data_IF_124433024598
#
_entry.id   IF_124433024598
#
_cell.length_a   1.000
_cell.length_b   1.000
_cell.length_c   1.000
_cell.angle_alpha   90.00
_cell.angle_beta   90.00
_cell.angle_gamma   90.00
#
_symmetry.space_group_name_H-M   'P 1'
#
loop_
_entity.id
_entity.type
_entity.pdbx_description
1 polymer ?
#
# COMPACT_ATOMS: atom_id res chain seq x y z
N UNK A 1 1.15 -75.13 56.02
CA UNK A 1 2.31 -76.40 54.53
C UNK A 1 1.03 -77.35 53.73
N UNK A 2 1.43 -77.65 52.40
CA UNK A 2 2.71 -76.99 51.53
C UNK A 2 2.79 -76.75 50.42
N UNK A 3 2.91 -76.17 49.62
CA UNK A 3 4.21 -76.10 48.86
C UNK A 3 4.49 -77.43 47.92
N UNK A 4 4.42 -77.36 46.88
CA UNK A 4 4.83 -77.79 45.46
C UNK A 4 5.46 -76.83 44.08
N UNK A 5 6.99 -76.91 44.12
CA UNK A 5 7.30 -76.08 43.41
C UNK A 5 7.52 -76.48 42.04
N UNK A 6 7.70 -76.52 40.79
CA UNK A 6 8.69 -77.36 39.43
C UNK A 6 8.76 -75.35 38.83
N UNK A 7 9.96 -74.44 39.11
CA UNK A 7 11.29 -74.80 38.52
C UNK A 7 11.36 -74.36 37.00
N UNK A 8 11.81 -73.28 37.04
CA UNK A 8 12.82 -72.84 35.66
C UNK A 8 12.45 -72.79 34.40
N UNK A 9 12.00 -71.87 33.79
CA UNK A 9 12.40 -71.55 32.52
C UNK A 9 12.86 -70.18 32.22
N UNK A 10 14.05 -69.40 32.58
CA UNK A 10 14.81 -68.40 32.11
C UNK A 10 14.73 -68.56 30.64
N UNK A 11 14.39 -67.63 29.80
CA UNK A 11 14.55 -67.36 28.66
C UNK A 11 14.69 -66.00 28.43
N UNK A 12 15.82 -65.19 28.90
CA UNK A 12 16.05 -63.71 28.51
C UNK A 12 16.10 -63.73 27.14
N UNK A 13 15.12 -63.45 26.28
CA UNK A 13 15.13 -62.55 25.16
C UNK A 13 14.85 -61.04 25.22
N UNK A 14 15.49 -60.42 24.85
CA UNK A 14 16.15 -59.28 24.19
C UNK A 14 15.01 -58.50 24.03
N UNK A 15 15.80 -57.08 24.69
CA UNK A 15 14.97 -55.85 24.36
C UNK A 15 14.81 -55.35 23.07
N UNK A 16 13.71 -55.39 22.23
CA UNK A 16 13.73 -54.67 21.05
C UNK A 16 12.72 -53.71 20.89
N UNK A 17 13.26 -52.58 20.96
CA UNK A 17 12.90 -51.05 21.31
C UNK A 17 11.61 -51.28 20.13
N UNK A 18 10.58 -51.18 20.87
CA UNK A 18 9.01 -50.41 20.37
C UNK A 18 8.47 -49.47 21.42
N UNK A 19 9.21 -48.26 21.27
CA UNK A 19 8.38 -47.11 21.51
C UNK A 19 7.42 -46.67 20.47
N UNK A 20 6.28 -47.22 21.24
CA UNK A 20 4.88 -46.48 20.68
C UNK A 20 5.30 -45.12 21.18
N UNK A 21 5.62 -44.34 20.26
CA UNK A 21 5.28 -43.29 20.65
C UNK A 21 4.23 -43.27 19.72
N UNK A 22 3.16 -42.45 20.61
CA UNK A 22 2.06 -41.90 20.00
C UNK A 22 2.39 -39.90 19.63
N UNK A 23 3.01 -40.56 18.26
CA UNK A 23 3.64 -39.23 17.41
C UNK A 23 1.61 -38.46 17.58
N UNK A 24 1.30 -37.83 18.28
CA UNK A 24 0.18 -37.12 18.14
C UNK A 24 1.21 -36.08 17.56
N UNK A 25 0.96 -35.99 15.80
CA UNK A 25 0.64 -35.35 14.88
C UNK A 25 -0.37 -34.56 14.79
N UNK A 26 -0.43 -33.54 15.95
CA UNK A 26 -1.07 -32.14 15.98
C UNK A 26 0.02 -31.78 14.31
N UNK A 27 -0.68 -31.80 13.41
CA UNK A 27 -0.15 -30.84 12.53
C UNK A 27 -0.58 -30.03 12.95
N UNK A 28 0.30 -28.96 13.40
CA UNK A 28 0.95 -27.60 13.61
C UNK A 28 0.66 -27.15 11.79
N UNK A 29 -0.72 -26.99 11.53
CA UNK A 29 -0.77 -26.39 10.28
C UNK A 29 -0.76 -25.26 10.24
N UNK A 30 0.31 -24.72 10.54
CA UNK A 30 0.91 -23.14 10.38
C UNK A 30 0.74 -23.13 8.66
N UNK A 31 -0.63 -22.24 8.61
CA UNK A 31 -1.16 -22.16 7.08
C UNK A 31 -0.02 -20.84 6.66
N UNK A 32 1.43 -20.83 6.28
CA UNK A 32 2.38 -20.07 6.14
C UNK A 32 1.08 -19.34 5.24
N UNK A 33 0.48 -18.46 5.63
CA UNK A 33 -0.14 -17.53 4.97
C UNK A 33 0.79 -15.94 4.47
N UNK A 34 1.73 -16.77 3.78
CA UNK A 34 2.89 -16.24 2.88
C UNK A 34 2.28 -15.38 1.82
N UNK A 35 0.72 -14.66 1.93
CA UNK A 35 0.28 -14.05 1.14
C UNK A 35 1.08 -12.56 1.59
N UNK A 36 1.84 -11.93 1.11
CA UNK A 36 2.41 -10.73 1.16
C UNK A 36 0.87 -9.60 0.65
N UNK A 37 0.23 -9.05 1.32
CA UNK A 37 -0.79 -8.36 1.19
C UNK A 37 -0.36 -6.83 0.43
N UNK A 38 -0.39 -6.91 -0.73
CA UNK A 38 0.47 -5.36 -1.60
C UNK A 38 -0.98 -4.74 -1.48
N UNK A 39 -1.48 -5.06 -0.51
CA UNK A 39 -2.81 -3.72 -0.17
C UNK A 39 -2.14 -3.20 1.13
N UNK A 40 -1.38 -3.71 1.90
CA UNK A 40 -0.80 -3.30 3.27
C UNK A 40 0.21 -2.50 2.34
N UNK A 41 1.05 -2.81 1.60
CA UNK A 41 2.46 -2.45 0.83
C UNK A 41 2.30 -1.12 0.18
N UNK A 42 1.22 -1.05 -0.02
CA UNK A 42 1.01 0.27 -1.43
C UNK A 42 0.92 1.63 -1.03
N UNK A 43 1.98 2.52 -1.10
CA UNK A 43 1.72 4.13 0.03
C UNK A 43 0.49 4.57 -1.03
N UNK A 44 -0.02 5.38 -0.13
CA UNK A 44 -1.01 6.50 -0.37
C UNK A 44 -0.22 7.25 -1.35
N UNK A 45 -1.27 8.37 -2.37
CA UNK A 45 -0.71 9.27 -3.06
C UNK A 45 0.50 10.62 -1.96
N UNK A 46 0.27 10.35 -0.54
CA UNK A 46 1.16 11.14 0.14
C UNK A 46 1.81 10.29 0.29
N UNK A 47 2.34 9.33 0.15
CA UNK A 47 3.29 8.11 0.36
C UNK A 47 3.80 8.05 1.77
N UNK A 48 2.29 7.78 2.42
CA UNK A 48 1.98 7.25 3.94
C UNK A 48 1.88 5.54 3.86
N UNK A 49 2.72 4.22 4.18
CA UNK A 49 2.62 3.10 4.32
C UNK A 49 2.60 3.09 5.84
N UNK A 50 2.54 1.80 6.93
CA UNK A 50 3.17 1.39 7.90
C UNK A 50 3.67 0.49 7.63
N UNK A 51 4.98 0.61 8.82
CA UNK A 51 5.93 -0.60 8.74
C UNK A 51 5.13 -2.17 9.16
N UNK A 52 5.52 -2.90 8.80
CA UNK A 52 4.84 -4.70 8.10
C UNK A 52 4.79 -4.85 9.81
N UNK A 53 5.55 -4.71 10.74
CA UNK A 53 5.58 -4.96 12.43
C UNK A 53 4.81 -4.45 13.08
N UNK A 54 3.77 -3.44 12.26
CA UNK A 54 3.32 -1.60 13.15
C UNK A 54 1.33 -2.50 13.52
N UNK A 55 1.52 -2.17 15.08
CA UNK A 55 0.18 -2.83 15.46
C UNK A 55 -0.82 -2.25 15.22
N UNK A 56 -0.72 -0.70 14.13
CA UNK A 56 -1.89 -0.09 13.55
C UNK A 56 -2.17 -0.98 12.28
N UNK A 57 -2.02 -2.04 11.81
CA UNK A 57 -2.00 -2.35 11.13
C UNK A 57 -3.41 -3.64 11.02
N UNK A 58 -3.25 -3.57 12.35
CA UNK A 58 -4.88 -5.00 13.17
C UNK A 58 -6.21 -3.98 12.60
N UNK A 59 -5.84 -3.18 12.25
CA UNK A 59 -7.75 -2.68 11.64
C UNK A 59 -7.72 -3.46 10.53
N UNK A 60 -6.66 -4.06 9.58
CA UNK A 60 -6.91 -3.82 8.27
C UNK A 60 -6.91 -5.71 7.95
N UNK A 61 -6.85 -6.35 9.32
CA UNK A 61 -6.98 -7.93 9.64
C UNK A 61 -8.04 -8.48 8.48
N UNK A 62 -9.26 -7.87 8.38
CA UNK A 62 -10.41 -8.63 8.30
C UNK A 62 -11.32 -7.62 7.19
N UNK A 63 -10.03 -6.64 6.73
CA UNK A 63 -10.78 -5.56 5.67
C UNK A 63 -9.75 -5.07 4.86
N UNK A 64 -10.19 -4.87 3.76
CA UNK A 64 -8.88 -4.32 2.76
C UNK A 64 -8.74 -2.28 2.93
N UNK A 65 -7.18 -2.47 2.82
CA UNK A 65 -6.63 -1.25 2.85
C UNK A 65 -6.72 -0.52 1.82
N UNK A 66 -8.24 0.54 1.40
CA UNK A 66 -8.29 1.49 -0.01
C UNK A 66 -7.13 2.57 0.13
N UNK A 67 -6.70 2.84 -0.98
CA UNK A 67 -5.84 3.95 -2.04
C UNK A 67 -6.38 4.15 -3.11
N UNK A 68 -6.26 5.34 -3.39
CA UNK A 68 -6.81 5.85 -4.56
C UNK A 68 -5.83 5.58 -5.41
N UNK A 69 -6.14 4.71 -6.37
CA UNK A 69 -5.01 4.48 -7.94
C UNK A 69 -5.11 6.07 -9.07
N UNK A 70 -6.03 7.00 -8.99
CA UNK A 70 -6.00 8.26 -9.24
C UNK A 70 -5.12 9.17 -8.68
N UNK A 71 -3.93 9.54 -9.18
CA UNK A 71 -3.09 10.36 -8.38
C UNK A 71 -3.29 11.82 -9.29
N UNK A 72 -3.56 12.91 -8.40
CA UNK A 72 -3.87 14.03 -8.93
C UNK A 72 -2.34 14.45 -9.63
N UNK A 73 -1.41 14.59 -8.86
CA UNK A 73 -0.43 15.00 -9.10
C UNK A 73 0.21 14.34 -10.46
N UNK A 74 0.05 13.16 -11.06
CA UNK A 74 -0.13 12.54 -12.29
C UNK A 74 -0.81 13.20 -13.33
N UNK A 75 -2.11 13.10 -12.63
CA UNK A 75 -3.04 14.16 -14.18
C UNK A 75 -3.00 15.36 -14.44
N UNK A 76 -2.37 16.09 -13.41
CA UNK A 76 -2.29 17.47 -13.73
C UNK A 76 -1.23 17.97 -14.06
N UNK A 77 -0.03 16.59 -14.24
CA UNK A 77 1.50 16.83 -15.18
C UNK A 77 0.97 16.20 -16.42
N UNK A 78 0.37 15.55 -16.75
CA UNK A 78 -0.18 15.17 -17.99
C UNK A 78 -0.51 16.28 -18.99
N UNK A 79 -1.55 17.28 -18.40
CA UNK A 79 -1.79 18.18 -18.55
C UNK A 79 -0.84 19.30 -19.21
N UNK A 80 -0.78 19.72 -20.53
CA UNK A 80 -0.01 20.73 -21.07
C UNK A 80 -0.11 21.91 -20.94
N UNK A 81 0.96 23.29 -20.50
CA UNK A 81 0.83 24.59 -20.24
C UNK A 81 -0.09 24.93 -21.40
N UNK A 82 -0.89 25.77 -20.59
CA UNK A 82 -1.96 26.95 -21.80
C UNK A 82 -0.94 28.19 -22.17
N UNK A 83 -1.08 28.38 -22.85
CA UNK A 83 -0.38 29.66 -23.76
C UNK A 83 -1.23 30.66 -24.14
N UNK A 84 -0.86 31.74 -23.11
CA UNK A 84 -1.62 32.69 -23.98
C UNK A 84 -0.84 33.98 -23.83
N UNK A 85 -1.68 35.26 -24.58
CA UNK A 85 -0.71 36.20 -25.17
C UNK A 85 -0.32 37.34 -23.94
N UNK A 86 -1.79 37.53 -23.21
CA UNK A 86 -1.68 38.08 -22.50
C UNK A 86 -0.88 38.21 -20.72
N UNK A 87 -0.83 39.50 -20.59
CA UNK A 87 0.31 39.20 -19.56
C UNK A 87 -0.18 38.77 -17.99
N UNK A 88 -1.65 39.39 -18.05
CA UNK A 88 -2.34 38.58 -16.46
C UNK A 88 -3.25 38.13 -17.28
N UNK A 89 -3.75 36.64 -16.83
CA UNK A 89 -4.55 35.95 -17.17
C UNK A 89 -5.94 35.06 -15.83
N UNK A 90 -7.04 35.39 -15.74
CA UNK A 90 -7.75 34.84 -15.59
C UNK A 90 -7.65 33.23 -15.47
N UNK A 91 -8.51 32.73 -13.76
CA UNK A 91 -8.53 31.08 -13.86
C UNK A 91 -9.97 31.36 -12.83
N UNK A 92 -10.79 30.61 -13.64
CA UNK A 92 -11.98 30.47 -12.28
C UNK A 92 -12.09 28.84 -12.57
N UNK A 93 -11.42 28.01 -13.34
CA UNK A 93 -11.67 26.60 -13.18
C UNK A 93 -12.69 25.88 -14.43
N UNK A 94 -12.79 26.82 -15.02
CA UNK A 94 -14.08 26.26 -16.74
C UNK A 94 -15.27 26.76 -16.59
N UNK A 95 -15.75 27.10 -15.80
CA UNK A 95 -17.10 27.31 -15.01
C UNK A 95 -17.33 28.68 -13.69
N UNK A 96 -17.67 29.56 -14.23
CA UNK A 96 -17.51 30.67 -13.36
C UNK A 96 -18.68 30.22 -11.90
N UNK A 97 -18.98 29.34 -11.74
CA UNK A 97 -19.83 28.51 -10.63
C UNK A 97 -19.56 27.16 -10.31
N UNK A 98 -19.43 26.59 -11.43
CA UNK A 98 -19.07 24.98 -10.25
C UNK A 98 -17.27 24.93 -10.53
N UNK A 99 -16.73 25.83 -10.48
CA UNK A 99 -15.41 26.28 -10.58
C UNK A 99 -14.93 26.45 -9.17
N UNK A 100 -13.13 27.12 -9.48
CA UNK A 100 -12.81 28.09 -8.31
C UNK A 100 -13.10 29.72 -8.42
N UNK A 101 -12.95 30.63 -6.91
CA UNK A 101 -13.45 31.61 -6.95
C UNK A 101 -11.95 32.22 -8.15
N UNK A 102 -12.28 32.97 -9.00
CA UNK A 102 -11.38 34.26 -9.96
C UNK A 102 -10.84 34.32 -9.67
N UNK A 103 -9.31 34.23 -9.64
CA UNK A 103 -8.22 34.39 -9.35
C UNK A 103 -7.28 35.42 -10.76
N UNK A 104 -6.70 36.45 -10.51
CA UNK A 104 -5.14 37.10 -11.49
C UNK A 104 -4.05 35.91 -11.23
N UNK A 105 -3.29 35.32 -12.16
CA UNK A 105 -2.28 34.99 -12.91
C UNK A 105 -1.41 36.35 -13.40
N UNK A 106 -0.12 36.44 -12.57
CA UNK A 106 0.67 37.03 -13.17
C UNK A 106 1.71 36.43 -13.92
N UNK A 107 2.20 36.89 -15.47
CA UNK A 107 2.78 36.05 -16.33
C UNK A 107 4.36 36.72 -16.59
N UNK A 108 4.24 37.73 -15.59
CA UNK A 108 5.69 38.67 -16.11
C UNK A 108 7.18 37.55 -15.60
N UNK A 109 7.26 36.43 -15.27
CA UNK A 109 8.20 35.65 -15.23
C UNK A 109 8.50 34.76 -16.19
N UNK A 110 9.58 34.57 -16.55
CA UNK A 110 9.82 33.20 -17.71
C UNK A 110 9.31 32.11 -16.88
N UNK A 111 8.52 30.89 -17.91
CA UNK A 111 7.69 30.07 -17.21
C UNK A 111 6.57 30.13 -16.99
N UNK A 112 5.86 28.48 -16.78
CA UNK A 112 4.84 28.46 -16.18
C UNK A 112 4.59 28.76 -15.29
N UNK A 113 3.20 29.73 -15.17
CA UNK A 113 2.34 30.09 -13.66
C UNK A 113 1.81 29.57 -13.48
N UNK A 114 1.44 28.67 -12.24
CA UNK A 114 0.20 27.96 -11.52
C UNK A 114 -1.05 28.30 -11.51
N UNK A 115 -1.74 28.00 -11.19
CA UNK A 115 -3.00 28.22 -10.63
C UNK A 115 -2.97 27.30 -9.77
N UNK A 116 -3.01 28.26 -8.44
CA UNK A 116 -3.60 28.04 -6.99
C UNK A 116 -4.46 26.72 -6.57
N UNK A 117 -5.42 26.70 -6.97
CA UNK A 117 -6.35 25.95 -7.20
C UNK A 117 -6.54 24.97 -7.98
N UNK A 118 -6.52 24.89 -9.22
CA UNK A 118 -6.70 23.92 -10.53
C UNK A 118 -5.57 23.09 -10.90
N UNK A 119 -4.49 23.95 -10.58
CA UNK A 119 -2.78 23.28 -10.76
C UNK A 119 -2.83 23.40 -12.62
N UNK A 120 -3.04 24.30 -13.14
CA UNK A 120 -3.11 24.48 -14.61
C UNK A 120 -1.96 25.42 -14.57
N UNK A 121 -1.39 24.77 -15.88
CA UNK A 121 -0.33 25.90 -16.10
C UNK A 121 -0.96 26.85 -17.42
N UNK A 122 -0.16 27.76 -16.93
CA UNK A 122 -0.40 29.26 -18.05
C UNK A 122 1.37 29.89 -18.64
N UNK A 123 1.41 29.42 -19.60
CA UNK A 123 2.72 30.58 -20.01
C UNK A 123 2.52 31.68 -21.08
N UNK A 124 3.01 33.05 -21.03
CA UNK A 124 2.92 34.01 -21.87
C UNK A 124 3.60 33.26 -23.52
N UNK A 125 3.21 33.64 -24.34
CA UNK A 125 3.80 33.50 -25.68
C UNK A 125 4.60 34.41 -25.66
N UNK A 126 6.03 34.00 -26.57
CA UNK A 126 6.87 35.01 -26.76
C UNK A 126 6.88 35.80 -27.75
N UNK A 127 5.94 36.81 -27.99
CA UNK A 127 5.92 37.50 -29.02
C UNK A 127 7.09 38.29 -29.43
N UNK A 128 7.70 38.27 -30.56
CA UNK A 128 9.07 39.14 -31.08
C UNK A 128 8.14 40.21 -31.36
N UNK A 129 8.67 41.57 -30.60
CA UNK A 129 7.97 42.87 -30.95
C UNK A 129 9.41 43.36 -31.83
N UNK A 130 8.82 43.62 -33.32
CA UNK A 130 9.24 44.09 -34.18
C UNK A 130 8.92 45.16 -33.63
#
# INVERSE_FOLDING_TARGET
>A
MACTKLSNGLQLLSRNSTSRALSSSVVNSWRNYSNSRSDLETSTHTGQVYDKDDYRNVRFVNAKRYVNENWGIKLIDEVPPIEVTDRVVYCDGGDANLGHPKIYINLDKPGPQICGYCGLRFVKKDGHHH
#
